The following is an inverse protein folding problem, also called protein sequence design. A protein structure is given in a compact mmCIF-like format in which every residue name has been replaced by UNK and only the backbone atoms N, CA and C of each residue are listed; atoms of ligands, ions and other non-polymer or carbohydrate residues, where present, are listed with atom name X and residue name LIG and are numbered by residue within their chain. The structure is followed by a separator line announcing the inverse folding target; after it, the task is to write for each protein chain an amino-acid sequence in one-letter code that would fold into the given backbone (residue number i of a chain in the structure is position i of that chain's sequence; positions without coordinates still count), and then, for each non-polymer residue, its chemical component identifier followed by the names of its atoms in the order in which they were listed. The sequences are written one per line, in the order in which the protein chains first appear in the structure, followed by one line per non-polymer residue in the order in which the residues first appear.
data_IF_338008701075
#
_entry.id   IF_338008701075
#
_cell.length_a   1.000
_cell.length_b   1.000
_cell.length_c   1.000
_cell.angle_alpha   90.00
_cell.angle_beta   90.00
_cell.angle_gamma   90.00
#
_symmetry.space_group_name_H-M   'P 1'
#
loop_
_entity.id
_entity.type
_entity.pdbx_description
1 polymer ?
#
# COMPACT_ATOMS: atom_id res chain seq x y z
N UNK A 1 2.51 13.13 -5.61
CA UNK A 1 1.54 12.54 -4.41
C UNK A 1 0.75 11.42 -5.49
N UNK A 2 0.09 10.30 -5.22
CA UNK A 2 -0.27 9.32 -5.64
C UNK A 2 -1.49 9.47 -4.44
N UNK A 3 -2.89 8.97 -5.16
CA UNK A 3 -4.24 9.04 -4.42
C UNK A 3 -4.65 7.34 -4.28
N UNK A 4 -4.35 6.62 -3.45
CA UNK A 4 -5.53 5.24 -3.27
C UNK A 4 -6.78 5.72 -2.84
N UNK A 5 -7.93 5.02 -3.88
CA UNK A 5 -9.02 4.98 -3.74
C UNK A 5 -9.30 3.78 -2.99
N UNK A 6 -10.25 3.90 -2.08
CA UNK A 6 -11.12 2.56 -1.60
C UNK A 6 -12.54 2.88 -1.91
N UNK A 7 -12.97 2.01 -3.07
CA UNK A 7 -14.08 1.44 -3.43
C UNK A 7 -14.97 0.35 -2.88
N UNK A 8 -16.30 1.02 -2.31
CA UNK A 8 -17.31 0.35 -1.42
C UNK A 8 -17.84 -0.96 -2.69
N UNK A 9 -17.45 -0.34 -3.30
CA UNK A 9 -17.80 -1.86 -4.69
C UNK A 9 -16.94 -2.57 -4.51
N UNK A 10 -15.39 -2.87 -4.29
CA UNK A 10 -14.43 -4.14 -3.87
C UNK A 10 -15.09 -4.99 -3.00
N UNK A 11 -15.71 -4.18 -2.24
CA UNK A 11 -16.70 -5.28 -1.33
C UNK A 11 -17.72 -6.11 -1.25
N UNK A 12 -18.43 -5.38 -2.58
CA UNK A 12 -19.67 -6.38 -2.57
C UNK A 12 -19.37 -7.72 -2.85
N UNK A 13 -20.17 -8.42 -2.12
CA UNK A 13 -20.16 -10.32 -2.44
C UNK A 13 -21.39 -10.23 -3.07
N UNK A 14 -21.58 -10.64 -4.72
CA UNK A 14 -22.77 -10.69 -4.96
C UNK A 14 -23.86 -11.79 -4.84
N UNK A 15 -23.18 -12.82 -3.88
CA UNK A 15 -24.09 -13.50 -3.11
C UNK A 15 -24.54 -13.66 -1.49
N UNK A 16 -24.01 -12.91 -1.06
CA UNK A 16 -23.85 -12.71 0.38
C UNK A 16 -24.72 -11.40 0.78
N UNK A 17 -25.00 -10.51 -0.16
CA UNK A 17 -25.79 -9.62 0.36
C UNK A 17 -25.67 -8.16 1.05
N UNK A 18 -24.26 -8.54 1.97
CA UNK A 18 -23.20 -7.96 2.55
C UNK A 18 -23.22 -6.18 2.86
N UNK A 19 -23.95 -5.07 3.60
CA UNK A 19 -23.34 -3.80 3.04
C UNK A 19 -22.00 -3.72 3.45
N UNK A 20 -21.12 -3.27 1.84
CA UNK A 20 -19.93 -3.23 1.61
C UNK A 20 -19.45 -1.71 2.35
N UNK A 21 -19.93 -0.50 2.82
CA UNK A 21 -19.88 0.38 3.32
C UNK A 21 -19.54 0.18 4.98
N UNK A 22 -19.73 -0.32 5.82
CA UNK A 22 -18.99 -0.94 7.48
C UNK A 22 -17.28 -1.50 6.90
N UNK A 23 -17.58 -2.42 6.56
CA UNK A 23 -15.86 -2.73 5.83
C UNK A 23 -15.41 -2.55 5.27
N UNK A 24 -15.56 -0.86 4.38
CA UNK A 24 -14.93 0.00 3.69
C UNK A 24 -14.36 0.82 4.92
N UNK A 25 -15.15 1.06 5.95
CA UNK A 25 -14.87 1.93 7.01
C UNK A 25 -13.97 1.57 7.97
N UNK A 26 -14.23 0.14 8.15
CA UNK A 26 -13.24 -0.29 9.19
C UNK A 26 -11.33 -0.52 8.43
N UNK A 27 -11.70 -1.19 6.89
CA UNK A 27 -10.83 -1.00 6.09
C UNK A 27 -9.53 -0.01 6.10
N UNK A 28 -10.42 1.60 5.86
CA UNK A 28 -10.23 2.69 5.63
C UNK A 28 -9.68 2.91 7.58
N UNK A 29 -10.02 3.23 8.25
CA UNK A 29 -9.52 2.87 9.89
C UNK A 29 -8.73 2.35 9.99
N UNK A 30 -8.56 1.01 9.63
CA UNK A 30 -7.50 0.19 10.15
C UNK A 30 -5.99 0.85 9.62
N UNK A 31 -5.97 0.83 8.22
CA UNK A 31 -4.89 1.70 7.52
C UNK A 31 -4.82 3.38 8.26
N UNK A 32 -5.84 4.11 8.02
CA UNK A 32 -5.18 5.28 8.94
C UNK A 32 -4.14 5.27 10.23
N UNK A 33 -4.97 4.43 11.08
CA UNK A 33 -4.43 4.09 12.19
C UNK A 33 -3.01 3.46 12.13
N UNK A 34 -2.89 2.31 11.04
CA UNK A 34 -1.22 1.75 10.62
C UNK A 34 -0.38 2.89 10.26
N UNK A 35 -0.71 4.03 9.75
CA UNK A 35 0.09 4.95 9.29
C UNK A 35 0.54 5.98 10.54
N UNK A 36 -0.64 6.47 11.50
CA UNK A 36 -0.24 6.77 12.79
C UNK A 36 0.87 6.09 13.55
N UNK A 37 0.89 5.07 13.77
CA UNK A 37 1.67 4.06 14.09
C UNK A 37 2.97 3.87 13.37
N UNK A 38 3.56 3.82 12.45
CA UNK A 38 4.40 4.03 11.72
C UNK A 38 5.18 5.69 11.12
N UNK A 39 4.23 6.75 12.20
CA UNK A 39 4.90 7.94 11.98
C UNK A 39 6.37 7.78 11.92
N UNK A 40 7.15 7.40 12.33
CA UNK A 40 8.69 7.46 12.56
C UNK A 40 9.43 6.91 11.06
N UNK A 41 8.40 5.99 10.32
CA UNK A 41 9.56 5.24 8.89
C UNK A 41 8.33 6.19 8.09
N UNK A 42 7.69 6.98 8.46
CA UNK A 42 7.33 8.01 7.33
C UNK A 42 8.10 8.68 6.74
N UNK A 43 8.15 8.69 5.02
CA UNK A 43 9.35 9.32 4.20
C UNK A 43 10.48 8.99 4.39
N UNK A 44 10.83 7.34 4.43
CA UNK A 44 11.89 7.02 4.39
C UNK A 44 11.77 5.32 3.94
N UNK A 45 11.10 4.67 5.07
CA UNK A 45 10.72 3.19 4.41
C UNK A 45 9.72 3.29 3.83
N UNK A 46 8.70 3.87 4.58
CA UNK A 46 7.41 3.95 4.42
C UNK A 46 6.87 5.53 3.30
N UNK A 47 5.87 5.51 2.47
CA UNK A 47 5.21 6.42 1.73
C UNK A 47 4.36 7.37 3.04
N UNK A 48 4.90 8.57 3.02
CA UNK A 48 4.05 9.53 4.02
C UNK A 48 2.52 10.12 3.69
N UNK A 49 1.70 9.44 4.52
CA UNK A 49 0.34 9.74 4.65
C UNK A 49 -0.34 11.10 4.42
N UNK A 50 0.00 12.09 3.46
CA UNK A 50 -0.24 13.48 3.55
C UNK A 50 -1.83 13.86 3.92
N UNK A 51 -2.61 12.98 3.74
CA UNK A 51 -4.20 13.08 4.07
C UNK A 51 -5.52 11.93 3.54
N UNK A 52 -6.08 12.46 4.45
CA UNK A 52 -7.65 11.52 3.84
C UNK A 52 -8.87 11.71 3.58
N UNK A 53 -9.07 11.89 2.36
CA UNK A 53 -10.65 12.78 2.22
C UNK A 53 -11.65 11.43 2.38
N UNK A 54 -13.13 11.84 2.14
CA UNK A 54 -14.31 11.83 1.50
C UNK A 54 -14.92 12.56 0.41
N UNK A 55 -15.16 11.28 -0.70
CA UNK A 55 -15.49 12.47 -1.93
C UNK A 55 -16.55 11.48 -2.35
N UNK A 56 -17.92 12.10 -2.89
CA UNK A 56 -18.77 11.70 -4.08
C UNK A 56 -18.24 11.02 -5.55
N UNK A 57 -18.50 9.05 -5.86
CA UNK A 57 -17.92 9.12 -7.21
C UNK A 57 -18.65 9.39 -7.93
N UNK A 58 -18.69 10.75 -9.35
CA UNK A 58 -20.18 11.29 -9.51
C UNK A 58 -20.48 9.63 -10.96
N UNK A 59 -19.57 9.25 -11.06
CA UNK A 59 -19.61 7.78 -12.46
C UNK A 59 -20.12 6.86 -11.59
N UNK A 60 -20.48 6.54 -10.47
CA UNK A 60 -20.85 5.76 -9.87
C UNK A 60 -22.75 5.80 -8.85
N UNK A 61 -22.90 6.87 -9.28
CA UNK A 61 -24.10 7.53 -8.63
C UNK A 61 -24.19 8.13 -7.45
N UNK A 62 -22.92 9.15 -7.28
CA UNK A 62 -22.50 9.64 -6.13
C UNK A 62 -21.94 8.76 -5.01
N UNK A 63 -21.55 7.37 -5.08
CA UNK A 63 -21.11 6.26 -4.03
C UNK A 63 -19.95 7.55 -3.46
N UNK A 64 -20.45 7.36 -2.05
CA UNK A 64 -19.28 7.71 -1.44
C UNK A 64 -17.69 6.86 -1.33
N UNK A 65 -16.30 7.83 -1.55
CA UNK A 65 -15.54 6.97 -1.53
C UNK A 65 -14.41 7.75 -0.46
N UNK A 66 -13.52 6.71 0.11
CA UNK A 66 -12.44 7.36 0.98
C UNK A 66 -10.85 7.60 -0.42
N UNK A 67 -10.36 8.45 -0.10
CA UNK A 67 -9.25 9.27 -1.16
C UNK A 67 -8.14 9.18 -0.02
N UNK A 68 -7.00 8.09 -0.16
CA UNK A 68 -5.84 8.08 0.74
C UNK A 68 -4.64 9.04 -0.01
N UNK A 69 -4.25 10.14 0.09
CA UNK A 69 -3.45 10.94 -0.43
C UNK A 69 -1.72 10.58 0.41
N UNK A 70 -1.09 9.80 -0.84
CA UNK A 70 0.45 9.70 -0.47
C UNK A 70 1.53 9.99 -0.36
N UNK A 71 2.82 10.06 -0.34
CA UNK A 71 4.16 10.69 -1.19
C UNK A 71 4.01 9.44 -2.53
N UNK A 72 4.68 10.41 -3.11
CA UNK A 72 4.49 9.78 -4.77
C UNK A 72 6.62 9.40 -4.71
N UNK A 73 6.50 8.17 -4.09
CA UNK A 73 8.24 7.53 -3.85
C UNK A 73 8.73 7.45 -5.46
N UNK A 74 9.78 8.10 -5.59
CA UNK A 74 10.22 7.89 -6.66
C UNK A 74 11.11 6.66 -6.52
N UNK A 75 12.00 6.25 -8.25
CA UNK A 75 12.35 4.28 -8.11
C UNK A 75 11.26 3.80 -9.34
N UNK A 76 11.34 2.86 -9.30
CA UNK A 76 11.01 1.67 -9.80
C UNK A 76 10.33 0.55 -8.90
N UNK A 77 9.15 -0.62 -8.96
CA UNK A 77 9.08 -1.10 -8.39
C UNK A 77 9.70 -2.60 -8.39
N UNK A 78 9.47 -3.53 -7.67
CA UNK A 78 11.10 -4.45 -7.42
C UNK A 78 10.65 -5.73 -8.64
N UNK A 79 9.43 -5.66 -9.22
CA UNK A 79 9.45 -6.01 -10.37
C UNK A 79 10.03 -6.27 -11.58
N UNK A 80 10.23 -4.76 -12.05
CA UNK A 80 11.53 -4.29 -12.81
C UNK A 80 12.89 -5.01 -12.26
N UNK A 81 13.17 -5.05 -11.72
CA UNK A 81 14.62 -5.73 -10.86
C UNK A 81 14.18 -7.39 -11.16
N UNK A 82 13.29 -8.25 -11.83
CA UNK A 82 13.34 -9.18 -12.66
C UNK A 82 13.80 -8.74 -14.04
N UNK A 83 15.20 -9.65 -14.07
CA UNK A 83 15.69 -9.50 -15.94
C UNK A 83 15.03 -9.92 -16.57
N UNK A 84 14.66 -9.13 -17.72
CA UNK A 84 14.15 -10.07 -18.85
C UNK A 84 15.56 -10.92 -19.34
N UNK A 85 15.24 -11.69 -20.59
CA UNK A 85 16.44 -12.37 -20.94
C UNK A 85 17.75 -12.46 -21.30
N UNK A 86 17.52 -10.61 -21.74
CA UNK A 86 18.74 -10.11 -22.30
C UNK A 86 18.97 -8.81 -21.84
N UNK A 87 18.73 -8.88 -20.20
CA UNK A 87 19.17 -7.67 -19.18
C UNK A 87 20.23 -8.28 -18.37
N UNK A 88 21.66 -7.77 -18.60
CA UNK A 88 22.10 -7.58 -17.26
C UNK A 88 21.75 -8.38 -15.86
N UNK A 89 21.97 -9.69 -14.99
CA UNK A 89 21.44 -9.83 -14.37
C UNK A 89 21.88 -9.10 -13.12
N UNK A 90 20.91 -8.63 -11.73
CA UNK A 90 21.87 -8.13 -10.59
C UNK A 90 22.79 -9.25 -10.17
N UNK A 91 23.88 -8.55 -9.36
CA UNK A 91 24.64 -10.10 -9.06
C UNK A 91 23.42 -10.16 -7.89
N UNK A 92 24.53 -11.59 -7.23
CA UNK A 92 24.10 -12.02 -6.23
C UNK A 92 23.79 -11.33 -4.74
N UNK A 93 25.11 -10.65 -4.24
CA UNK A 93 25.01 -9.71 -3.63
C UNK A 93 23.55 -8.29 -3.74
N UNK A 94 23.43 -7.81 -4.76
CA UNK A 94 22.56 -6.95 -4.70
C UNK A 94 21.06 -7.78 -4.60
N UNK A 95 20.90 -8.64 -4.71
CA UNK A 95 19.35 -9.25 -4.85
C UNK A 95 19.76 -9.74 -2.74
N UNK A 96 20.87 -10.19 -2.41
CA UNK A 96 20.64 -10.44 -0.97
C UNK A 96 20.75 -9.10 -0.05
N UNK A 97 20.95 -7.94 -0.33
CA UNK A 97 20.79 -6.92 -0.03
C UNK A 97 19.75 -5.95 -0.29
N UNK A 98 18.36 -6.30 -1.62
CA UNK A 98 17.47 -6.05 -1.31
C UNK A 98 16.28 -6.92 -0.52
N UNK A 99 16.55 -8.12 -0.15
CA UNK A 99 16.17 -9.06 0.64
C UNK A 99 16.31 -8.56 2.20
N UNK A 100 17.15 -8.55 2.24
CA UNK A 100 18.03 -8.10 3.70
C UNK A 100 16.98 -6.83 4.12
N UNK A 101 17.32 -5.57 3.25
CA UNK A 101 16.01 -4.68 3.22
C UNK A 101 14.59 -4.62 3.47
N UNK A 102 14.01 -5.46 2.70
CA UNK A 102 12.71 -5.90 2.77
C UNK A 102 12.26 -6.57 3.82
N UNK A 103 12.94 -7.83 4.14
CA UNK A 103 12.63 -8.26 5.62
C UNK A 103 13.14 -7.63 6.88
N UNK A 104 14.06 -6.62 6.81
CA UNK A 104 13.95 -5.52 7.96
C UNK A 104 12.96 -4.39 8.04
N UNK A 105 12.62 -3.83 6.87
CA UNK A 105 11.27 -2.93 6.74
C UNK A 105 10.24 -4.07 7.20
N UNK A 106 9.84 -5.17 7.00
CA UNK A 106 8.64 -6.09 7.59
C UNK A 106 9.16 -6.09 8.88
N UNK A 107 9.83 -6.21 9.45
CA UNK A 107 10.06 -6.67 11.32
C UNK A 107 9.67 -5.25 11.92
N UNK A 108 10.61 -4.19 11.13
CA UNK A 108 10.42 -2.82 11.52
C UNK A 108 8.75 -1.86 11.68
N UNK A 109 8.21 -2.49 10.96
CA UNK A 109 7.12 -2.42 10.59
C UNK A 109 5.83 -3.44 11.63
N UNK A 110 6.16 -4.30 12.24
CA UNK A 110 5.61 -5.38 12.90
C UNK A 110 6.16 -5.05 14.21
N UNK A 111 6.73 -4.24 14.33
CA UNK A 111 7.45 -3.88 15.58
C UNK A 111 6.47 -2.83 16.33
N UNK A 112 5.99 -1.97 15.35
CA UNK A 112 5.02 -1.02 15.41
C UNK A 112 3.28 -1.46 15.53
N UNK A 113 3.35 -2.61 15.59
CA UNK A 113 1.88 -3.44 15.99
C UNK A 113 0.77 -3.07 14.47
N UNK A 114 1.54 -3.39 13.56
CA UNK A 114 0.92 -3.08 12.08
C UNK A 114 1.56 -4.54 11.39
N UNK A 115 0.34 -5.06 11.08
CA UNK A 115 0.53 -6.63 10.07
C UNK A 115 0.52 -5.83 9.08
N UNK A 116 1.76 -5.87 8.55
CA UNK A 116 1.63 -5.73 6.63
C UNK A 116 1.54 -7.12 6.40
N UNK A 117 0.33 -7.39 5.63
CA UNK A 117 -0.09 -8.40 4.76
C UNK A 117 0.14 -8.68 2.80
N UNK A 118 0.65 -7.34 3.04
CA UNK A 118 1.07 -7.41 1.34
C UNK A 118 2.23 -7.31 0.70
N UNK A 119 3.24 -7.54 1.50
CA UNK A 119 4.63 -7.33 0.53
C UNK A 119 5.09 -7.83 -0.45
N UNK A 120 4.26 -7.79 -1.61
CA UNK A 120 4.23 -8.38 -3.05
C UNK A 120 5.28 -7.28 -3.63
N UNK A 121 6.17 -7.76 -4.82
CA UNK A 121 7.21 -7.26 -5.41
C UNK A 121 6.57 -5.73 -5.68
N UNK A 122 5.42 -5.97 -6.24
CA UNK A 122 4.67 -4.34 -6.84
C UNK A 122 4.49 -3.33 -5.66
N UNK A 123 4.41 -3.39 -4.51
CA UNK A 123 4.21 -2.90 -3.25
C UNK A 123 5.87 -2.12 -2.68
N UNK A 124 6.98 -2.85 -3.36
CA UNK A 124 7.99 -2.31 -2.84
C UNK A 124 8.81 -1.21 -3.45
N UNK A 125 9.23 -0.38 -3.37
CA UNK A 125 9.70 0.74 -4.75
C UNK A 125 11.65 0.79 -4.44
N UNK A 126 12.17 0.82 -5.32
CA UNK A 126 13.96 0.60 -5.15
C UNK A 126 14.16 1.99 -6.24
#
# INVERSE_FOLDING_TARGET
IIAKIFDPLYFIDPYKGTDPFPLLDLSVSCKAEAYCRLASFQGTQVPQCCRLFVSPLPSQGNCTVYILLLEQVAGQDMRYLVPAPTSPSLCLAHCTAIVDAAVNVFYDILMCSVKQRDMAPCNLII
#
